data_IF_034199141429
#
_entry.id   IF_034199141429
#
_cell.length_a   1.000
_cell.length_b   1.000
_cell.length_c   1.000
_cell.angle_alpha   90.00
_cell.angle_beta   90.00
_cell.angle_gamma   90.00
#
_symmetry.space_group_name_H-M   'P 1'
#
loop_
_entity.id
_entity.type
_entity.pdbx_description
1 polymer ?
#
# COMPACT_ATOMS: atom_id res chain seq x y z
N UNK A 1 46.54 7.48 3.30
CA UNK A 1 45.70 8.31 2.48
C UNK A 1 45.27 7.12 1.03
N UNK A 2 44.95 6.63 1.13
CA UNK A 2 43.69 5.57 1.08
C UNK A 2 43.18 4.25 0.75
N UNK A 3 42.66 3.64 2.13
CA UNK A 3 42.37 1.98 1.54
C UNK A 3 40.85 2.30 0.54
N UNK A 4 40.50 2.22 -0.25
CA UNK A 4 39.18 2.06 -1.11
C UNK A 4 39.15 0.30 -1.58
N UNK A 5 38.53 -0.60 -0.89
CA UNK A 5 38.04 -2.08 -1.09
C UNK A 5 37.13 -2.05 -2.51
N UNK A 6 38.02 -2.98 -3.18
CA UNK A 6 37.68 -3.57 -4.35
C UNK A 6 35.99 -4.64 -3.92
N UNK A 7 34.84 -3.85 -3.97
CA UNK A 7 33.78 -5.24 -3.59
C UNK A 7 33.29 -4.57 -5.28
N UNK A 8 33.42 -5.26 -6.53
CA UNK A 8 32.43 -5.39 -7.42
C UNK A 8 31.28 -5.98 -7.11
N UNK A 9 30.40 -4.80 -6.96
CA UNK A 9 29.02 -5.68 -6.76
C UNK A 9 28.59 -6.08 -8.24
N UNK A 10 28.79 -7.13 -8.62
CA UNK A 10 28.38 -7.99 -9.79
C UNK A 10 26.47 -8.19 -9.51
N UNK A 11 25.91 -7.16 -10.19
CA UNK A 11 24.52 -7.33 -10.02
C UNK A 11 24.56 -8.36 -11.13
N UNK A 12 23.68 -9.44 -10.44
CA UNK A 12 22.79 -10.76 -11.47
C UNK A 12 22.27 -9.87 -12.30
N UNK A 13 22.92 -10.48 -13.48
CA UNK A 13 21.49 -10.40 -14.72
C UNK A 13 20.42 -11.39 -14.35
N UNK A 14 19.91 -10.30 -15.55
CA UNK A 14 17.78 -11.22 -14.86
C UNK A 14 17.69 -12.45 -15.55
N UNK A 15 18.46 -12.89 -16.03
CA UNK A 15 17.84 -14.16 -15.99
C UNK A 15 18.59 -15.30 -14.79
N UNK A 16 19.83 -14.87 -14.69
CA UNK A 16 20.46 -15.04 -13.05
C UNK A 16 19.71 -15.33 -11.93
N UNK A 17 18.94 -14.13 -11.31
CA UNK A 17 18.03 -13.63 -10.88
C UNK A 17 17.00 -14.40 -11.44
N UNK A 18 16.21 -14.90 -12.61
CA UNK A 18 15.07 -15.53 -13.00
C UNK A 18 15.00 -17.03 -12.35
N UNK A 19 16.57 -17.18 -12.89
CA UNK A 19 16.54 -18.89 -12.55
C UNK A 19 16.95 -19.60 -10.99
N UNK A 20 17.29 -18.33 -10.34
CA UNK A 20 17.32 -18.46 -8.66
C UNK A 20 15.92 -18.52 -8.11
N UNK A 21 15.00 -17.71 -8.52
CA UNK A 21 13.74 -17.59 -8.04
C UNK A 21 12.51 -18.75 -7.79
N UNK A 22 12.98 -19.54 -8.95
CA UNK A 22 11.99 -20.48 -9.14
C UNK A 22 11.95 -21.91 -8.50
N UNK A 23 12.65 -22.06 -7.06
CA UNK A 23 13.04 -23.74 -6.99
C UNK A 23 12.48 -23.98 -5.50
N UNK A 24 11.75 -22.93 -4.52
CA UNK A 24 11.35 -23.06 -3.56
C UNK A 24 9.31 -22.93 -3.48
N UNK A 25 9.16 -24.34 -2.98
CA UNK A 25 7.40 -24.35 -3.45
C UNK A 25 6.67 -23.31 -2.37
N UNK A 26 7.62 -22.62 -1.37
CA UNK A 26 7.31 -21.53 -0.22
C UNK A 26 7.16 -20.38 -0.77
N UNK A 27 8.13 -20.02 -1.82
CA UNK A 27 8.46 -19.07 -2.66
C UNK A 27 7.87 -18.93 -3.83
N UNK A 28 6.88 -19.62 -4.29
CA UNK A 28 5.97 -19.80 -5.46
C UNK A 28 5.09 -19.58 -4.96
N UNK A 29 4.30 -20.19 -4.07
CA UNK A 29 3.10 -19.76 -3.01
C UNK A 29 3.27 -18.33 -2.57
N UNK A 30 3.85 -17.51 -1.90
CA UNK A 30 4.57 -16.51 -1.54
C UNK A 30 4.38 -15.39 -2.68
N UNK A 31 4.75 -15.87 -4.13
CA UNK A 31 4.60 -15.10 -5.57
C UNK A 31 2.81 -15.18 -5.91
N UNK A 32 2.14 -16.25 -5.70
CA UNK A 32 1.18 -16.30 -6.07
C UNK A 32 0.02 -15.40 -5.32
N UNK A 33 0.75 -15.64 -4.15
CA UNK A 33 -0.18 -14.78 -2.88
C UNK A 33 -0.89 -13.66 -2.86
N UNK A 34 -2.19 -13.24 -2.82
CA UNK A 34 -2.61 -12.05 -3.08
C UNK A 34 -3.28 -11.36 -1.43
N UNK A 35 -2.42 -10.51 -0.98
CA UNK A 35 -3.20 -9.83 0.57
C UNK A 35 -4.04 -8.72 0.04
N UNK A 36 -5.34 -9.01 0.50
CA UNK A 36 -6.07 -8.15 0.47
C UNK A 36 -6.56 -7.77 1.96
N UNK A 37 -6.74 -6.35 2.19
CA UNK A 37 -6.83 -5.47 3.81
C UNK A 37 -7.83 -4.41 3.75
N UNK A 38 -8.97 -4.65 4.29
CA UNK A 38 -9.98 -3.48 4.02
C UNK A 38 -10.46 -3.27 5.96
N UNK A 39 -9.73 -1.37 5.96
CA UNK A 39 -9.45 -0.86 7.04
C UNK A 39 -10.64 0.20 7.19
N UNK A 40 -11.19 0.06 8.64
CA UNK A 40 -13.04 0.72 8.24
C UNK A 40 -12.69 1.47 9.21
N UNK A 41 -13.75 2.51 8.42
CA UNK A 41 -13.35 3.92 8.97
C UNK A 41 -12.58 4.96 8.51
N UNK A 42 -13.42 6.48 8.70
CA UNK A 42 -12.43 7.38 7.54
C UNK A 42 -10.90 7.37 7.19
N UNK A 43 -10.76 7.25 5.95
CA UNK A 43 -9.11 7.31 5.48
C UNK A 43 -8.17 8.36 5.88
N UNK A 44 -7.19 7.66 6.83
CA UNK A 44 -6.30 9.22 7.75
C UNK A 44 -5.22 9.19 5.82
N UNK A 45 -4.92 10.38 5.82
CA UNK A 45 -3.69 10.33 4.64
C UNK A 45 -2.40 10.78 5.35
N UNK A 46 -1.54 10.22 5.02
CA UNK A 46 0.20 10.59 5.77
C UNK A 46 0.07 12.46 6.37
N UNK A 47 -0.04 12.41 7.58
CA UNK A 47 0.27 13.61 7.95
C UNK A 47 2.12 14.51 7.54
N UNK A 48 2.56 15.47 7.46
CA UNK A 48 3.52 15.83 7.74
C UNK A 48 4.30 15.66 8.55
N UNK A 49 5.51 15.28 8.58
CA UNK A 49 6.23 15.53 9.82
C UNK A 49 6.35 16.68 10.51
N UNK A 50 6.38 16.34 12.08
CA UNK A 50 6.34 17.52 13.32
C UNK A 50 7.71 18.03 13.60
N UNK A 51 8.40 18.87 13.59
CA UNK A 51 9.81 19.23 14.35
C UNK A 51 9.20 19.71 15.71
N UNK A 52 10.09 19.08 16.53
CA UNK A 52 10.35 19.32 18.33
C UNK A 52 11.81 19.74 18.82
N UNK A 53 11.89 20.90 19.24
CA UNK A 53 13.23 21.14 19.45
C UNK A 53 13.02 21.43 20.87
N UNK A 54 14.12 20.75 21.53
CA UNK A 54 14.63 20.92 23.10
C UNK A 54 16.04 21.67 23.07
N UNK A 55 16.43 22.16 23.05
CA UNK A 55 17.69 22.78 23.13
C UNK A 55 18.45 22.56 21.59
N UNK A 56 19.61 21.65 21.45
CA UNK A 56 20.49 21.63 20.70
C UNK A 56 19.82 20.20 20.29
N UNK A 57 18.77 19.56 20.33
CA UNK A 57 18.24 18.01 19.96
C UNK A 57 16.97 18.76 19.25
N UNK A 58 16.85 18.00 17.81
CA UNK A 58 15.35 18.19 16.65
C UNK A 58 15.10 16.83 17.19
N UNK A 59 13.48 16.87 17.55
CA UNK A 59 12.76 15.41 17.66
C UNK A 59 11.93 15.60 16.30
N UNK A 60 11.92 14.60 15.20
CA UNK A 60 10.79 14.44 14.47
C UNK A 60 9.19 13.53 14.61
N UNK A 61 8.84 13.62 14.67
CA UNK A 61 7.46 12.52 15.28
C UNK A 61 6.56 12.96 14.01
N UNK A 62 6.22 11.46 13.44
CA UNK A 62 4.82 11.61 12.54
C UNK A 62 3.48 12.34 13.84
N UNK A 63 2.51 12.90 12.93
CA UNK A 63 1.21 12.89 13.60
C UNK A 63 0.30 11.82 14.24
N UNK A 64 -0.14 12.21 15.39
CA UNK A 64 -0.70 10.82 16.28
C UNK A 64 -1.48 9.81 15.57
N UNK A 65 -2.63 10.86 14.61
CA UNK A 65 -3.29 10.24 13.97
C UNK A 65 -2.60 9.43 12.72
N UNK A 66 -1.98 9.62 11.90
CA UNK A 66 -0.79 8.85 11.11
C UNK A 66 -0.78 7.59 11.55
N UNK A 67 0.35 7.91 13.12
CA UNK A 67 0.88 6.96 13.83
C UNK A 67 -0.14 5.85 14.14
N UNK A 68 -1.51 6.40 14.44
CA UNK A 68 -2.19 5.44 15.03
C UNK A 68 -3.31 4.66 13.71
N UNK A 69 -3.46 5.15 12.82
CA UNK A 69 -3.69 4.70 11.90
C UNK A 69 -2.96 3.38 10.77
N UNK A 70 -1.56 4.04 10.91
CA UNK A 70 -0.68 2.58 9.97
C UNK A 70 -0.86 1.95 11.39
N UNK A 71 -0.87 2.16 12.71
CA UNK A 71 -0.87 0.63 13.66
C UNK A 71 -2.10 0.23 13.20
N UNK A 72 -3.06 0.38 12.94
CA UNK A 72 -4.50 -0.41 12.69
C UNK A 72 -3.98 -1.18 11.40
N UNK A 73 -3.33 -0.63 10.38
CA UNK A 73 -3.11 -1.53 9.08
C UNK A 73 -2.87 -2.54 9.17
N UNK A 74 -1.38 -2.36 10.10
CA UNK A 74 -0.45 -3.24 10.65
C UNK A 74 -0.99 -4.22 11.07
N UNK A 75 -1.72 -4.25 12.33
CA UNK A 75 -2.39 -5.14 13.28
C UNK A 75 -3.32 -5.99 12.37
N UNK A 76 -4.19 -5.73 11.41
CA UNK A 76 -4.95 -6.15 10.69
C UNK A 76 -4.14 -6.86 9.62
N UNK A 77 -2.87 -6.50 8.94
CA UNK A 77 -2.24 -7.34 7.79
C UNK A 77 -1.53 -8.35 8.89
N UNK A 78 -0.86 -7.98 9.42
CA UNK A 78 -0.52 -8.59 10.86
C UNK A 78 -1.09 -10.22 10.95
N UNK A 79 -2.59 -10.20 11.83
CA UNK A 79 -3.60 -10.95 11.65
C UNK A 79 -3.77 -12.39 10.60
N UNK A 80 -3.56 -11.39 9.61
CA UNK A 80 -3.90 -12.34 8.66
C UNK A 80 -2.57 -13.50 8.20
N UNK A 81 -1.53 -13.05 8.68
CA UNK A 81 -0.21 -13.35 8.03
C UNK A 81 0.17 -14.61 9.08
N UNK A 82 -0.50 -14.54 10.92
CA UNK A 82 -0.52 -14.97 11.75
C UNK A 82 -0.98 -16.31 11.66
N UNK A 83 -2.47 -16.05 11.39
CA UNK A 83 -3.48 -16.97 11.02
C UNK A 83 -3.43 -17.91 9.64
N UNK A 84 -1.91 -17.91 8.94
CA UNK A 84 -1.86 -18.47 7.53
C UNK A 84 -2.61 -17.95 6.49
N UNK A 85 -3.32 -16.95 6.73
CA UNK A 85 -4.36 -16.75 5.22
C UNK A 85 -3.45 -15.99 4.28
N UNK A 86 -2.24 -15.39 4.85
CA UNK A 86 -1.76 -14.31 3.63
C UNK A 86 -0.17 -15.08 4.34
N UNK A 87 0.77 -14.48 3.34
CA UNK A 87 1.96 -14.68 3.34
C UNK A 87 2.81 -13.37 3.24
N UNK A 88 4.03 -13.51 3.84
CA UNK A 88 5.05 -12.33 3.52
C UNK A 88 5.77 -12.67 2.31
N UNK A 89 5.65 -11.24 1.28
CA UNK A 89 6.09 -11.17 -0.27
C UNK A 89 7.81 -11.54 0.04
N UNK A 90 8.39 -12.44 -1.00
CA UNK A 90 9.68 -12.46 -0.46
C UNK A 90 10.69 -11.19 -1.23
N UNK A 91 12.01 -11.49 -0.62
CA UNK A 91 13.06 -10.46 -1.11
C UNK A 91 12.84 -10.15 -2.78
N UNK A 92 13.07 -8.91 -3.24
CA UNK A 92 13.52 -9.02 -4.69
C UNK A 92 12.91 -8.76 -5.78
N UNK A 93 11.00 -9.29 -5.49
CA UNK A 93 9.71 -9.69 -6.51
C UNK A 93 9.55 -8.06 -6.39
N UNK A 94 9.18 -7.64 -7.34
CA UNK A 94 8.42 -6.88 -8.08
C UNK A 94 6.67 -6.40 -7.67
N UNK A 95 6.78 -5.83 -7.19
CA UNK A 95 4.88 -5.89 -5.92
C UNK A 95 4.07 -4.86 -6.94
N UNK A 96 2.93 -4.88 -7.09
CA UNK A 96 1.37 -4.24 -7.45
C UNK A 96 0.70 -3.94 -6.54
N UNK A 97 0.37 -3.02 -6.23
CA UNK A 97 -0.43 -2.21 -5.10
C UNK A 97 -1.81 -1.53 -5.47
N UNK A 98 -2.54 -2.18 -4.97
CA UNK A 98 -4.33 -1.13 -5.60
C UNK A 98 -4.59 -0.67 -3.96
N UNK A 99 -4.93 0.61 -3.98
CA UNK A 99 -5.00 1.48 -2.93
C UNK A 99 -6.50 2.04 -3.28
N UNK A 100 -7.41 1.87 -2.70
CA UNK A 100 -8.87 2.91 -2.59
C UNK A 100 -8.95 3.22 -1.23
N UNK A 101 -9.15 4.75 -1.44
CA UNK A 101 -9.48 5.23 -0.13
C UNK A 101 -11.06 6.13 -0.27
N UNK A 102 -12.05 5.47 0.40
CA UNK A 102 -13.69 5.74 0.48
C UNK A 102 -13.70 6.57 1.19
N UNK A 103 -14.47 7.80 1.11
CA UNK A 103 -14.25 9.08 2.19
C UNK A 103 -15.61 9.11 2.26
N UNK A 104 -15.91 9.25 3.86
CA UNK A 104 -17.04 10.08 3.72
C UNK A 104 -17.56 10.90 2.58
N UNK A 105 -19.57 10.90 2.31
CA UNK A 105 -19.93 11.72 1.62
C UNK A 105 -20.46 13.03 2.38
N UNK A 106 -19.59 14.02 2.17
CA UNK A 106 -20.22 15.13 2.85
C UNK A 106 -21.30 15.83 2.78
N UNK A 107 -22.07 15.79 4.10
CA UNK A 107 -23.44 16.56 4.43
C UNK A 107 -23.81 17.51 3.71
N UNK A 108 -23.38 18.26 2.93
CA UNK A 108 -23.97 19.39 2.17
C UNK A 108 -24.23 19.47 0.91
N UNK A 109 -23.35 17.78 0.29
CA UNK A 109 -24.07 17.54 -1.06
C UNK A 109 -25.33 17.47 -1.27
N UNK A 110 -25.93 18.50 -2.34
CA UNK A 110 -27.37 18.36 -3.28
C UNK A 110 -27.39 17.24 -3.20
N UNK A 111 -28.99 16.65 -3.52
CA UNK A 111 -29.30 15.30 -3.62
C UNK A 111 -28.68 14.77 -4.76
N UNK A 112 -28.85 15.06 -5.82
CA UNK A 112 -27.91 14.71 -7.46
C UNK A 112 -26.34 14.44 -7.27
N UNK A 113 -25.48 15.27 -6.41
CA UNK A 113 -24.59 15.23 -6.17
C UNK A 113 -24.28 13.91 -5.07
N UNK A 114 -24.85 13.84 -4.33
CA UNK A 114 -25.16 12.44 -3.61
C UNK A 114 -25.33 11.34 -4.18
N UNK A 115 -26.62 11.43 -5.00
CA UNK A 115 -26.89 10.08 -5.66
C UNK A 115 -25.39 9.97 -6.84
N UNK A 116 -24.79 10.63 -7.60
CA UNK A 116 -23.98 10.60 -8.04
C UNK A 116 -22.54 10.09 -7.38
N UNK A 117 -22.55 10.37 -6.10
CA UNK A 117 -21.09 9.96 -5.18
C UNK A 117 -21.47 8.56 -4.92
N UNK A 118 -22.76 8.31 -4.53
CA UNK A 118 -23.37 6.86 -3.83
C UNK A 118 -23.08 5.90 -5.11
N UNK A 119 -23.13 6.13 -6.37
CA UNK A 119 -22.87 5.59 -7.81
C UNK A 119 -21.49 6.08 -8.15
N UNK A 120 -20.47 6.68 -7.36
CA UNK A 120 -18.86 6.47 -7.83
C UNK A 120 -18.51 7.34 -9.04
N UNK A 121 -19.93 7.73 -9.75
CA UNK A 121 -19.72 8.70 -10.80
C UNK A 121 -19.30 10.53 -10.25
N UNK A 122 -18.97 10.63 -9.03
CA UNK A 122 -19.10 11.51 -8.31
C UNK A 122 -17.72 11.19 -7.36
N UNK A 123 -16.25 11.69 -7.77
CA UNK A 123 -14.81 11.62 -7.05
C UNK A 123 -14.51 12.84 -6.20
N UNK A 124 -13.77 12.18 -4.60
CA UNK A 124 -13.45 13.45 -3.85
C UNK A 124 -12.18 14.08 -4.56
N UNK A 125 -12.17 15.34 -5.12
CA UNK A 125 -11.43 16.23 -5.60
C UNK A 125 -10.87 16.96 -4.57
N UNK A 126 -11.48 16.95 -3.40
CA UNK A 126 -10.84 17.77 -1.98
C UNK A 126 -9.32 16.94 -1.61
N UNK A 127 -8.87 17.67 -0.99
CA UNK A 127 -7.74 17.14 0.30
C UNK A 127 -7.99 15.97 1.24
N UNK A 128 -7.34 15.36 1.86
CA UNK A 128 -5.88 15.06 0.96
C UNK A 128 -5.65 14.80 -0.23
N UNK A 129 -4.89 14.69 -0.61
CA UNK A 129 -3.92 14.37 -1.99
C UNK A 129 -4.07 12.69 -1.58
N UNK A 130 -3.45 11.96 -3.13
CA UNK A 130 -4.05 10.85 -2.81
C UNK A 130 -2.38 9.86 -2.96
N UNK A 131 -1.63 10.94 -2.97
CA UNK A 131 -0.32 10.60 -2.32
C UNK A 131 -0.05 9.90 -1.15
N UNK A 132 -0.70 11.19 -0.10
CA UNK A 132 -0.78 10.54 1.34
C UNK A 132 -1.09 9.58 1.55
N UNK A 133 -2.12 9.35 0.73
CA UNK A 133 -3.01 8.07 1.24
C UNK A 133 -2.22 7.05 0.86
N UNK A 134 -1.79 6.97 -0.40
CA UNK A 134 -0.13 6.23 -1.02
C UNK A 134 0.77 5.92 0.24
N UNK A 135 1.14 6.42 0.43
CA UNK A 135 2.21 6.44 1.67
C UNK A 135 2.00 6.02 2.66
N UNK A 136 0.65 6.58 3.62
CA UNK A 136 0.50 5.99 4.96
C UNK A 136 0.49 4.15 4.71
N UNK A 137 -0.54 3.68 4.04
CA UNK A 137 -0.77 2.39 3.35
C UNK A 137 0.45 1.67 3.01
N UNK A 138 1.66 2.61 2.14
CA UNK A 138 2.74 1.37 2.08
C UNK A 138 3.84 1.58 3.51
N UNK A 139 3.64 3.09 4.16
CA UNK A 139 4.69 3.14 5.39
C UNK A 139 4.00 1.88 6.30
N UNK A 140 2.86 1.56 6.70
CA UNK A 140 2.65 0.54 7.44
C UNK A 140 2.66 -0.93 7.12
N UNK A 141 2.89 -1.00 5.85
CA UNK A 141 3.23 -2.47 5.22
C UNK A 141 4.54 -2.74 5.10
N UNK A 142 5.38 -1.55 5.13
CA UNK A 142 7.22 -1.84 5.42
C UNK A 142 7.72 -2.26 6.30
N UNK A 143 8.17 -3.31 6.30
CA UNK A 143 9.11 -4.57 6.99
C UNK A 143 7.72 -5.53 7.83
N UNK A 144 6.52 -5.31 7.22
CA UNK A 144 5.61 -6.29 7.42
C UNK A 144 5.75 -7.12 6.39
N UNK A 145 4.72 -6.51 5.34
CA UNK A 145 4.50 -7.25 4.44
C UNK A 145 5.37 -7.52 3.25
N UNK A 146 6.10 -6.75 2.96
CA UNK A 146 7.57 -7.25 2.19
C UNK A 146 8.53 -6.02 3.11
N UNK A 147 9.76 -6.29 3.14
CA UNK A 147 11.05 -6.19 3.31
C UNK A 147 11.36 -4.57 3.40
N UNK A 148 11.16 -4.02 1.91
CA UNK A 148 11.31 -2.56 1.74
C UNK A 148 9.91 -2.11 0.50
N UNK A 149 10.23 -0.56 0.83
CA UNK A 149 8.76 -0.59 -0.22
C UNK A 149 9.34 -0.23 -1.61
N UNK A 150 10.90 -0.43 -1.98
CA UNK A 150 11.10 0.05 -2.99
C UNK A 150 10.49 -1.24 -3.77
N UNK A 151 10.00 -2.43 -3.36
CA UNK A 151 9.68 -3.77 -3.95
C UNK A 151 8.24 -3.44 -4.49
N UNK A 152 7.29 -2.30 -4.40
CA UNK A 152 6.10 -1.97 -4.33
C UNK A 152 6.86 -0.89 -6.08
N UNK A 153 6.77 -1.45 -7.12
CA UNK A 153 6.98 -1.35 -8.40
C UNK A 153 6.09 -0.36 -9.31
N UNK A 154 4.79 -0.64 -8.65
CA UNK A 154 3.52 0.04 -9.35
C UNK A 154 2.37 0.17 -8.60
N UNK A 155 1.43 0.98 -8.58
CA UNK A 155 0.40 1.77 -7.42
C UNK A 155 -0.41 1.90 -8.71
N UNK A 156 -1.63 1.65 -8.28
CA UNK A 156 -2.77 1.84 -8.66
C UNK A 156 -3.23 2.54 -7.53
N UNK A 157 -4.23 3.93 -7.47
CA UNK A 157 -4.35 4.17 -6.35
C UNK A 157 -5.71 5.86 -6.25
N UNK A 158 -6.91 5.54 -6.17
CA UNK A 158 -7.64 6.04 -5.66
C UNK A 158 -8.82 6.38 -4.46
N UNK A 159 -9.02 7.80 -4.88
CA UNK A 159 -10.09 8.47 -3.71
C UNK A 159 -11.70 8.25 -4.36
N UNK A 160 -12.67 7.44 -3.90
CA UNK A 160 -13.55 7.50 -4.10
C UNK A 160 -14.55 7.34 -2.46
N UNK A 161 -15.82 8.41 -3.18
CA UNK A 161 -16.86 8.72 -1.71
C UNK A 161 -17.62 7.09 -1.41
N UNK A 162 -17.96 6.80 -0.43
CA UNK A 162 -18.91 6.29 0.38
C UNK A 162 -19.62 5.98 1.62
N UNK A 163 -20.52 5.58 1.99
CA UNK A 163 -21.74 5.88 3.53
C UNK A 163 -20.65 4.90 4.43
N UNK A 164 -19.91 4.03 3.69
CA UNK A 164 -19.29 3.46 4.51
C UNK A 164 -17.41 4.02 4.36
N UNK A 165 -16.94 4.41 5.17
CA UNK A 165 -15.90 5.18 4.62
C UNK A 165 -14.90 3.89 5.56
N UNK A 166 -13.81 3.49 4.41
CA UNK A 166 -12.96 2.46 5.08
C UNK A 166 -11.62 2.80 3.97
N UNK A 167 -10.31 2.18 3.73
CA UNK A 167 -9.84 2.17 3.09
C UNK A 167 -9.27 0.25 2.53
N UNK A 168 -9.02 0.26 1.44
CA UNK A 168 -8.72 -0.93 1.03
C UNK A 168 -7.56 -1.12 0.18
N UNK A 169 -7.11 -2.08 0.60
CA UNK A 169 -5.26 -2.46 0.31
C UNK A 169 -5.43 -3.41 -0.48
N UNK A 170 -5.00 -3.64 -1.81
CA UNK A 170 -4.52 -5.12 -1.94
C UNK A 170 -3.28 -4.89 -2.62
N UNK A 171 -2.27 -5.88 -2.59
CA UNK A 171 -1.18 -5.73 -2.81
C UNK A 171 -0.87 -7.95 -3.63
N UNK A 172 -0.11 -8.11 -4.23
CA UNK A 172 0.08 -9.11 -5.49
C UNK A 172 1.35 -8.87 -6.12
N UNK A 173 2.12 -9.88 -6.41
CA UNK A 173 3.37 -10.12 -7.21
C UNK A 173 2.98 -9.67 -8.43
N UNK A 174 3.82 -9.00 -9.14
CA UNK A 174 3.97 -8.37 -10.65
C UNK A 174 3.91 -9.43 -11.67
N UNK A 175 4.65 -10.93 -11.20
CA UNK A 175 4.59 -12.01 -12.38
C UNK A 175 3.08 -12.50 -12.13
N UNK A 176 2.00 -11.94 -11.45
CA UNK A 176 0.75 -12.70 -11.33
C UNK A 176 -0.15 -11.98 -12.16
N UNK A 177 0.10 -12.27 -13.13
CA UNK A 177 -0.20 -11.38 -14.71
C UNK A 177 -2.06 -11.58 -14.35
N UNK A 178 -2.61 -12.72 -13.77
CA UNK A 178 -4.02 -12.59 -13.73
C UNK A 178 -4.34 -11.63 -12.65
N UNK A 179 -3.61 -11.58 -11.43
CA UNK A 179 -4.24 -10.37 -10.30
C UNK A 179 -4.24 -9.33 -10.47
N UNK A 180 -3.48 -8.29 -11.72
CA UNK A 180 -3.41 -7.26 -12.41
C UNK A 180 -4.25 -7.74 -13.24
N UNK A 181 -4.91 -8.34 -13.96
CA UNK A 181 -6.36 -8.16 -15.29
C UNK A 181 -7.21 -7.78 -14.02
N UNK A 182 -7.26 -8.54 -13.29
CA UNK A 182 -8.85 -8.88 -12.59
C UNK A 182 -8.98 -7.50 -11.59
N UNK A 183 -8.11 -7.21 -11.22
CA UNK A 183 -8.24 -5.73 -10.03
C UNK A 183 -8.30 -5.06 -11.21
N UNK A 184 -7.28 -4.72 -12.31
CA UNK A 184 -7.92 -3.98 -13.42
C UNK A 184 -9.17 -3.80 -14.13
N UNK A 185 -9.32 -5.02 -14.60
CA UNK A 185 -10.99 -5.40 -15.11
C UNK A 185 -12.02 -4.94 -14.11
N UNK A 186 -11.68 -5.54 -13.15
CA UNK A 186 -13.13 -5.12 -11.76
C UNK A 186 -13.17 -2.96 -11.54
N UNK A 187 -11.77 -2.92 -11.57
CA UNK A 187 -11.95 -1.01 -11.41
C UNK A 187 -12.63 -0.53 -12.66
N UNK A 188 -12.65 -1.35 -14.06
CA UNK A 188 -13.08 -0.66 -14.95
C UNK A 188 -14.45 -0.64 -15.99
N UNK A 189 -14.85 -2.17 -15.26
CA UNK A 189 -16.36 -2.78 -15.86
C UNK A 189 -17.50 -2.37 -14.62
N UNK A 190 -16.93 -2.07 -13.45
CA UNK A 190 -17.85 -1.21 -12.37
C UNK A 190 -18.09 0.10 -12.69
N UNK A 191 -17.40 0.87 -13.93
CA UNK A 191 -17.56 2.34 -14.00
C UNK A 191 -18.72 2.46 -15.06
#
# INVERSE_FOLDING_TARGET
MDKYNHEHYSDPTPRGALGKVMKDQAELEAIGNVVQVIVDGEPVAQGRPRFARRGAFVSVRDPEKSKAYKQLIYTKVLGLLTSGKAKQFPKGHPLFAHIISYRHIPKDLKKKDREAAESERLLPVTKPDTDNYIKIALDALNKLLFRDDSAVTTVFAEKRYSRTPRMEITVCSRYNGDCIKDLLSEAVEER
#
